data_IF_405489424538
#
_entry.id   IF_405489424538
#
_cell.length_a   1.000
_cell.length_b   1.000
_cell.length_c   1.000
_cell.angle_alpha   90.00
_cell.angle_beta   90.00
_cell.angle_gamma   90.00
#
_symmetry.space_group_name_H-M   'P 1'
#
loop_
_entity.id
_entity.type
_entity.pdbx_description
1 polymer ?
#
# COMPACT_ATOMS: atom_id res chain seq x y z
N UNK A 1 16.68 77.64 19.49
CA UNK A 1 15.68 77.10 19.40
C UNK A 1 15.42 75.83 18.54
N UNK A 2 16.34 74.94 19.07
CA UNK A 2 16.54 73.20 18.38
C UNK A 2 15.38 72.53 18.10
N UNK A 3 15.21 72.10 16.99
CA UNK A 3 13.77 72.01 16.78
C UNK A 3 14.26 69.47 16.60
N UNK A 4 14.82 69.04 17.42
CA UNK A 4 15.08 67.59 17.32
C UNK A 4 13.67 66.72 16.75
N UNK A 5 13.74 66.17 16.03
CA UNK A 5 12.42 65.06 15.25
C UNK A 5 13.01 63.75 15.48
N UNK A 6 12.42 62.99 16.44
CA UNK A 6 12.41 61.75 16.53
C UNK A 6 12.53 60.53 15.45
N UNK A 7 13.45 60.09 15.07
CA UNK A 7 13.95 59.09 13.98
C UNK A 7 13.28 57.69 14.58
N UNK A 8 11.85 57.27 14.36
CA UNK A 8 11.30 56.19 14.49
C UNK A 8 12.16 55.26 13.63
N UNK A 9 12.81 54.07 14.08
CA UNK A 9 13.72 53.33 13.44
C UNK A 9 12.43 51.82 13.86
N UNK A 10 11.76 51.73 12.34
CA UNK A 10 10.94 50.85 12.24
C UNK A 10 11.87 49.07 11.84
N UNK A 11 11.76 48.09 13.41
CA UNK A 11 12.43 47.08 13.21
C UNK A 11 10.95 46.56 12.69
N UNK A 12 11.18 45.96 10.98
CA UNK A 12 10.94 44.84 10.35
C UNK A 12 11.39 43.26 10.88
N UNK A 13 10.42 42.86 11.27
CA UNK A 13 10.87 41.51 11.85
C UNK A 13 10.62 40.67 10.81
N UNK A 14 11.85 40.60 9.97
CA UNK A 14 11.91 39.10 8.67
C UNK A 14 11.30 38.00 9.17
N UNK A 15 10.36 37.49 9.58
CA UNK A 15 9.62 36.34 10.02
C UNK A 15 10.34 35.14 8.52
N UNK A 16 11.04 34.25 9.08
CA UNK A 16 11.95 33.55 7.97
C UNK A 16 10.83 32.19 7.77
N UNK A 17 9.88 32.26 7.48
CA UNK A 17 9.22 31.25 7.30
C UNK A 17 10.39 30.16 6.88
N UNK A 18 11.12 29.33 7.57
CA UNK A 18 11.75 27.63 6.84
C UNK A 18 10.68 27.01 5.95
N UNK A 19 10.71 26.93 4.51
CA UNK A 19 10.05 26.33 3.81
C UNK A 19 10.29 24.96 4.06
N UNK A 20 9.61 24.37 4.76
CA UNK A 20 9.50 23.01 4.73
C UNK A 20 9.59 22.04 3.69
N UNK A 21 10.71 21.79 2.81
CA UNK A 21 10.51 20.80 1.87
C UNK A 21 9.15 19.64 2.02
N UNK A 22 8.71 19.65 0.61
CA UNK A 22 7.73 18.70 0.78
C UNK A 22 8.10 17.17 0.93
N UNK A 23 7.06 16.60 1.29
CA UNK A 23 7.93 15.12 1.73
C UNK A 23 8.05 14.26 0.31
N UNK A 24 9.16 13.28 0.44
CA UNK A 24 9.42 12.56 -0.59
C UNK A 24 9.18 11.49 -0.63
N UNK A 25 8.97 10.76 -1.33
CA UNK A 25 8.99 9.40 -1.54
C UNK A 25 9.77 8.53 -0.68
N UNK A 26 10.96 9.30 0.05
CA UNK A 26 12.55 8.66 0.77
C UNK A 26 11.84 8.29 2.48
N UNK A 27 10.67 9.47 2.26
CA UNK A 27 10.51 9.16 3.79
C UNK A 27 9.37 7.96 3.96
N UNK A 28 8.78 7.20 3.09
CA UNK A 28 8.52 5.59 3.58
C UNK A 28 8.75 4.97 3.17
N UNK A 29 10.40 4.97 2.98
CA UNK A 29 11.41 4.13 2.31
C UNK A 29 11.70 2.75 3.46
N UNK A 30 11.53 3.67 4.57
CA UNK A 30 12.09 2.68 5.86
C UNK A 30 10.78 1.64 6.48
N UNK A 31 9.92 1.95 5.91
CA UNK A 31 8.80 1.40 6.18
C UNK A 31 8.84 0.08 5.06
N UNK A 32 8.76 0.46 3.70
CA UNK A 32 8.85 -0.58 2.13
C UNK A 32 10.09 -2.02 3.19
N UNK A 33 10.95 -1.14 3.47
CA UNK A 33 12.20 -2.34 3.88
C UNK A 33 11.67 -2.95 5.18
N UNK A 34 11.04 -2.44 5.70
CA UNK A 34 10.78 -3.67 6.92
C UNK A 34 9.72 -4.22 6.82
N UNK A 35 8.36 -3.69 6.13
CA UNK A 35 7.01 -4.69 5.43
C UNK A 35 8.41 -6.17 4.35
N UNK A 36 8.58 -5.36 4.27
CA UNK A 36 9.45 -6.39 3.04
C UNK A 36 10.39 -7.79 3.98
N UNK A 37 11.04 -7.37 5.01
CA UNK A 37 11.55 -7.90 5.85
C UNK A 37 10.77 -8.83 7.09
N UNK A 38 9.53 -8.69 7.17
CA UNK A 38 8.54 -9.05 7.81
C UNK A 38 7.60 -10.44 6.83
N UNK A 39 7.31 -9.71 5.41
CA UNK A 39 6.57 -10.36 4.73
C UNK A 39 7.51 -11.84 4.21
N UNK A 40 8.86 -11.29 4.33
CA UNK A 40 9.39 -12.74 3.29
C UNK A 40 10.52 -13.23 4.01
N UNK A 41 10.68 -12.79 5.54
CA UNK A 41 11.95 -13.31 6.05
C UNK A 41 11.18 -13.56 7.99
N UNK A 42 10.64 -13.12 8.02
CA UNK A 42 9.84 -13.24 9.23
C UNK A 42 9.07 -14.72 9.59
N UNK A 43 9.43 -15.44 11.03
CA UNK A 43 8.25 -16.45 10.70
C UNK A 43 6.85 -16.50 10.82
N UNK A 44 6.11 -16.70 9.88
CA UNK A 44 4.53 -16.42 10.67
C UNK A 44 3.92 -16.30 11.72
N UNK A 45 3.88 -17.00 12.95
CA UNK A 45 3.62 -16.81 13.83
C UNK A 45 3.89 -15.07 15.14
N UNK A 46 5.20 -14.73 14.20
CA UNK A 46 5.43 -13.32 14.85
C UNK A 46 5.11 -12.22 13.54
N UNK A 47 4.41 -12.80 12.18
CA UNK A 47 4.12 -11.68 11.20
C UNK A 47 3.48 -10.61 12.29
N UNK A 48 2.12 -10.90 12.84
CA UNK A 48 0.98 -10.29 13.56
C UNK A 48 1.45 -9.07 14.35
N UNK A 49 2.61 -9.74 15.16
CA UNK A 49 3.27 -8.54 16.13
C UNK A 49 4.30 -7.49 15.37
N UNK A 50 5.09 -7.84 14.92
CA UNK A 50 6.32 -7.32 13.85
C UNK A 50 4.96 -6.31 13.14
N UNK A 51 4.05 -6.73 12.29
CA UNK A 51 3.53 -5.53 11.42
C UNK A 51 2.28 -4.73 12.77
N UNK A 52 1.91 -5.18 14.13
CA UNK A 52 1.37 -3.88 14.75
C UNK A 52 2.03 -3.58 14.47
N UNK A 53 3.75 -3.31 15.56
CA UNK A 53 4.68 -2.37 15.65
C UNK A 53 5.00 -1.28 14.37
N UNK A 54 5.05 -2.02 13.20
CA UNK A 54 5.12 -1.10 12.03
C UNK A 54 4.27 -0.62 11.65
N UNK A 55 2.66 -1.05 12.20
CA UNK A 55 1.29 -0.23 11.75
C UNK A 55 1.44 0.88 12.75
N UNK A 56 2.01 1.32 14.19
CA UNK A 56 2.31 2.52 14.81
C UNK A 56 3.15 3.56 14.21
N UNK A 57 4.58 2.86 13.87
CA UNK A 57 4.92 3.44 13.11
C UNK A 57 4.56 4.69 11.90
N UNK A 58 3.91 3.41 11.10
CA UNK A 58 3.55 4.37 10.22
C UNK A 58 2.61 5.38 9.94
N UNK A 59 1.38 4.96 11.25
CA UNK A 59 -0.01 6.00 11.47
C UNK A 59 0.70 7.31 11.81
N UNK A 60 1.71 7.09 12.84
CA UNK A 60 2.73 8.19 13.02
C UNK A 60 3.05 9.20 11.58
N UNK A 61 3.69 8.67 10.82
CA UNK A 61 4.21 9.48 9.58
C UNK A 61 3.21 9.93 8.96
N UNK A 62 2.26 9.39 8.67
CA UNK A 62 0.59 9.66 7.94
C UNK A 62 -0.06 10.67 8.68
N UNK A 63 0.10 10.73 10.03
CA UNK A 63 -0.77 11.39 11.00
C UNK A 63 -0.02 13.25 10.83
N UNK A 64 1.21 13.24 11.08
CA UNK A 64 2.25 13.91 10.41
C UNK A 64 2.34 14.44 8.86
N UNK A 65 1.98 13.90 8.27
CA UNK A 65 1.63 14.37 6.66
C UNK A 65 0.11 13.57 5.97
N UNK A 66 -0.97 14.64 6.48
CA UNK A 66 -1.65 13.95 5.88
C UNK A 66 -2.15 13.78 4.59
N UNK A 67 -1.50 14.78 3.93
CA UNK A 67 -1.91 15.29 2.29
C UNK A 67 -0.84 14.82 1.28
N UNK A 68 0.46 13.37 2.20
CA UNK A 68 0.81 12.66 1.12
C UNK A 68 0.88 11.33 1.08
N UNK A 69 0.17 11.20 -0.15
CA UNK A 69 -1.09 10.07 -0.63
C UNK A 69 0.45 8.78 -0.45
N UNK A 70 1.82 8.83 -0.95
CA UNK A 70 2.56 7.77 -0.14
C UNK A 70 2.27 7.21 1.51
N UNK A 71 2.44 8.01 2.11
CA UNK A 71 2.41 7.28 3.62
C UNK A 71 0.91 6.98 4.25
N UNK A 72 -0.41 7.52 3.26
CA UNK A 72 -1.32 6.89 3.16
C UNK A 72 -1.87 5.70 2.95
N UNK A 73 -0.83 5.35 1.72
CA UNK A 73 -0.70 4.00 1.19
C UNK A 73 -0.04 2.73 2.21
N UNK A 74 0.94 3.40 2.45
CA UNK A 74 2.02 2.70 3.20
C UNK A 74 1.25 2.26 3.91
N UNK A 75 0.75 2.79 5.09
CA UNK A 75 0.04 2.89 6.27
C UNK A 75 -1.40 1.72 5.97
N UNK A 76 -2.29 2.13 5.03
CA UNK A 76 -3.13 0.95 4.31
C UNK A 76 -2.34 -0.26 4.26
N UNK A 77 -1.56 -0.28 3.39
CA UNK A 77 -0.33 -1.71 2.97
C UNK A 77 0.00 -2.48 4.12
N UNK A 78 0.48 -1.54 5.04
CA UNK A 78 0.65 -2.19 6.50
C UNK A 78 -0.20 -2.73 7.39
N UNK A 79 -1.11 -1.76 7.40
CA UNK A 79 -2.49 -2.62 8.06
C UNK A 79 -3.02 -3.16 7.70
N UNK A 80 -3.41 -3.53 6.23
CA UNK A 80 -3.98 -4.64 5.56
C UNK A 80 -3.23 -5.65 5.55
N UNK A 81 -1.73 -6.14 6.00
CA UNK A 81 -0.96 -7.03 6.60
C UNK A 81 -1.11 -7.49 7.72
N UNK A 82 -1.37 -7.03 8.57
CA UNK A 82 -1.42 -7.24 9.66
C UNK A 82 -2.82 -7.64 10.20
N UNK A 83 -3.90 -7.32 9.26
CA UNK A 83 -4.96 -7.61 9.47
C UNK A 83 -5.36 -9.28 8.88
N UNK A 84 -4.76 -9.38 7.61
CA UNK A 84 -4.47 -10.61 7.19
C UNK A 84 -3.19 -11.61 8.64
N UNK A 85 -2.54 -10.80 9.00
CA UNK A 85 -1.66 -11.67 9.55
C UNK A 85 -2.24 -12.40 11.00
N UNK A 86 -3.22 -10.99 11.82
CA UNK A 86 -4.11 -11.23 13.19
C UNK A 86 -5.24 -12.60 12.80
N UNK A 87 -5.82 -12.04 11.90
CA UNK A 87 -7.40 -12.76 11.48
C UNK A 87 -8.60 -12.65 12.18
N UNK A 88 -9.80 -13.10 11.77
CA UNK A 88 -10.87 -12.98 13.04
C UNK A 88 -11.72 -12.16 13.09
N UNK A 89 -12.08 -11.62 14.01
CA UNK A 89 -12.77 -10.06 14.40
C UNK A 89 -11.61 -9.27 14.31
N UNK A 90 -10.60 -9.31 15.06
CA UNK A 90 -9.68 -8.24 14.85
C UNK A 90 -9.21 -8.00 13.64
N UNK A 91 -8.51 -8.45 13.06
CA UNK A 91 -8.01 -8.64 11.66
C UNK A 91 -9.60 -7.95 10.69
N UNK A 92 -10.42 -8.01 10.59
CA UNK A 92 -12.02 -7.55 10.27
C UNK A 92 -11.69 -5.78 10.70
N UNK A 93 -11.63 -5.63 11.61
CA UNK A 93 -11.54 -4.11 12.54
C UNK A 93 -10.25 -3.64 11.43
N UNK A 94 -9.26 -4.33 11.52
CA UNK A 94 -8.15 -3.60 10.99
C UNK A 94 -7.89 -3.60 9.52
N UNK A 95 -9.25 -4.84 8.62
CA UNK A 95 -9.41 -4.52 7.39
C UNK A 95 -10.00 -2.78 7.04
N UNK A 96 -10.88 -2.65 8.06
CA UNK A 96 -11.99 -1.59 7.76
C UNK A 96 -11.10 -0.20 8.21
N UNK A 97 -10.33 -0.27 8.44
CA UNK A 97 -9.26 1.17 8.86
C UNK A 97 -8.37 1.20 7.78
N UNK A 98 -7.87 0.38 6.91
CA UNK A 98 -6.76 -0.13 6.46
C UNK A 98 -7.57 0.69 4.92
N UNK A 99 -8.84 0.02 4.64
CA UNK A 99 -10.22 0.41 3.80
C UNK A 99 -10.10 1.49 3.96
N UNK A 100 -10.28 2.70 4.88
CA UNK A 100 -10.70 4.18 4.96
C UNK A 100 -9.35 4.98 4.71
N UNK A 101 -8.43 4.24 4.97
CA UNK A 101 -7.06 5.51 4.66
C UNK A 101 -6.51 4.81 3.49
N UNK A 102 -7.11 4.23 2.77
CA UNK A 102 -6.35 3.68 0.99
C UNK A 102 -7.97 4.54 0.36
N UNK A 103 -8.70 4.62 0.73
CA UNK A 103 -9.69 5.47 0.09
C UNK A 103 -9.58 7.29 0.44
N UNK A 104 -9.18 7.56 1.43
CA UNK A 104 -8.36 8.66 1.76
C UNK A 104 -7.70 9.52 0.51
N UNK A 105 -6.49 7.98 0.53
CA UNK A 105 -5.35 8.30 -0.53
C UNK A 105 -5.85 8.54 -1.87
N UNK A 106 -6.39 7.75 -2.13
CA UNK A 106 -7.21 7.95 -3.43
C UNK A 106 -7.88 9.19 -4.02
N UNK A 107 -8.71 10.00 -2.90
CA UNK A 107 -8.97 11.30 -3.26
C UNK A 107 -8.23 12.49 -3.06
N UNK A 108 -6.77 12.20 -2.56
CA UNK A 108 -5.67 13.08 -2.75
C UNK A 108 -4.85 12.84 -4.35
N UNK A 109 -4.64 11.67 -4.32
CA UNK A 109 -4.03 11.02 -5.98
C UNK A 109 -4.09 9.70 -6.05
N UNK A 110 -4.84 9.78 -7.25
CA UNK A 110 -5.17 8.27 -7.64
C UNK A 110 -4.20 7.61 -8.26
N UNK A 111 -2.90 8.43 -8.67
CA UNK A 111 -1.71 7.50 -9.39
C UNK A 111 -0.46 7.69 -8.42
N UNK A 112 -0.97 8.30 -7.09
CA UNK A 112 0.23 8.25 -6.12
C UNK A 112 0.77 6.44 -6.24
N UNK A 113 2.19 6.63 -6.13
CA UNK A 113 2.94 4.91 -6.36
C UNK A 113 1.98 3.66 -7.33
N UNK A 114 2.33 4.78 -8.65
CA UNK A 114 1.59 4.07 -9.30
C UNK A 114 0.25 3.11 -9.22
N UNK A 115 -0.81 3.81 -8.83
CA UNK A 115 -1.78 3.41 -8.18
C UNK A 115 -2.04 2.29 -7.26
N UNK A 116 -0.90 1.83 -6.44
CA UNK A 116 -0.85 0.96 -5.38
C UNK A 116 -2.18 0.94 -4.20
N UNK A 117 -2.96 1.92 -4.43
CA UNK A 117 -3.82 1.82 -3.37
C UNK A 117 -5.01 1.65 -4.29
N UNK A 118 -5.46 1.38 -5.43
CA UNK A 118 -6.41 0.58 -5.87
C UNK A 118 -6.15 -1.14 -5.99
N UNK A 119 -4.85 -1.25 -5.98
CA UNK A 119 -4.07 -2.48 -6.00
C UNK A 119 -4.63 -3.09 -4.65
N UNK A 120 -4.37 -2.60 -3.19
CA UNK A 120 -4.51 -3.15 -2.15
C UNK A 120 -5.71 -2.85 -1.70
N UNK A 121 -6.57 -1.77 -2.28
CA UNK A 121 -8.21 -1.71 -1.91
C UNK A 121 -8.76 -3.07 -2.70
N UNK A 122 -8.31 -3.62 -3.69
CA UNK A 122 -8.73 -4.21 -4.47
C UNK A 122 -8.64 -5.59 -4.22
N UNK A 123 -7.32 -5.90 -3.42
CA UNK A 123 -7.05 -7.20 -2.54
C UNK A 123 -8.16 -7.21 -1.00
N UNK A 124 -8.21 -6.35 -0.46
CA UNK A 124 -8.82 -6.05 0.92
C UNK A 124 -10.41 -6.03 0.48
N UNK A 125 -11.20 -5.83 -0.81
CA UNK A 125 -12.61 -6.66 -1.25
C UNK A 125 -12.93 -7.84 -1.10
N UNK A 126 -11.55 -8.17 -2.29
CA UNK A 126 -11.38 -9.87 -2.96
C UNK A 126 -11.20 -10.52 -1.35
N UNK A 127 -10.55 -10.30 -0.19
CA UNK A 127 -10.17 -11.18 0.51
C UNK A 127 -11.09 -10.77 2.03
N UNK A 128 -11.81 -10.13 1.97
CA UNK A 128 -12.41 -9.56 3.54
C UNK A 128 -14.00 -10.51 3.25
N UNK A 129 -14.68 -11.11 4.39
CA UNK A 129 -15.87 -11.92 3.90
C UNK A 129 -16.88 -10.57 3.43
N UNK A 130 -17.81 -11.24 2.85
CA UNK A 130 -18.91 -10.47 1.93
C UNK A 130 -20.20 -9.96 3.30
N UNK A 131 -21.04 -9.31 3.05
CA UNK A 131 -22.35 -8.91 4.18
C UNK A 131 -22.67 -10.11 4.26
N UNK A 132 -23.04 -10.27 5.46
CA UNK A 132 -23.32 -9.14 6.74
C UNK A 132 -22.12 -9.26 7.55
N UNK A 133 -20.54 -9.65 7.47
CA UNK A 133 -19.67 -10.57 8.43
C UNK A 133 -18.73 -8.94 8.17
N UNK A 134 -18.67 -8.38 7.00
CA UNK A 134 -17.85 -7.54 6.21
C UNK A 134 -17.89 -6.68 5.53
N UNK A 135 -17.56 -6.29 4.52
CA UNK A 135 -17.29 -5.51 2.98
C UNK A 135 -16.96 -5.98 1.94
N UNK A 136 -16.47 -7.12 2.17
CA UNK A 136 -15.97 -7.74 0.74
C UNK A 136 -17.24 -7.95 -0.51
N UNK A 137 -16.62 -7.63 -1.29
CA UNK A 137 -17.19 -7.42 -2.64
C UNK A 137 -16.36 -7.85 -3.59
N UNK A 138 -16.50 -9.00 -4.80
CA UNK A 138 -15.97 -9.45 -5.91
C UNK A 138 -15.59 -8.91 -7.04
N UNK A 139 -17.28 -8.15 -7.33
CA UNK A 139 -17.32 -6.85 -8.34
C UNK A 139 -16.41 -5.96 -7.95
N UNK A 140 -16.97 -5.22 -7.00
CA UNK A 140 -15.66 -4.05 -6.83
C UNK A 140 -14.56 -4.33 -6.67
N UNK A 141 -13.96 -5.50 -6.04
CA UNK A 141 -12.57 -5.72 -6.36
C UNK A 141 -12.12 -5.95 -7.98
N UNK A 142 -12.58 -6.40 -8.55
CA UNK A 142 -12.15 -6.47 -10.46
C UNK A 142 -12.29 -4.81 -10.64
N UNK A 143 -13.32 -4.13 -10.26
CA UNK A 143 -12.96 -2.80 -10.64
C UNK A 143 -11.96 -2.10 -10.45
N UNK A 144 -11.59 -2.44 -8.66
CA UNK A 144 -10.49 -2.24 -8.70
C UNK A 144 -8.90 -2.42 -8.99
N UNK A 145 -9.22 -3.57 -9.30
CA UNK A 145 -8.10 -3.92 -9.75
C UNK A 145 -7.92 -4.03 -11.37
N UNK A 146 -8.79 -3.39 -11.98
CA UNK A 146 -8.80 -3.11 -13.56
C UNK A 146 -8.31 -1.91 -13.28
N UNK A 147 -8.60 -0.73 -12.54
CA UNK A 147 -7.91 0.65 -12.99
C UNK A 147 -6.60 0.26 -11.92
N UNK A 148 -6.48 -0.77 -10.75
CA UNK A 148 -4.45 -0.71 -10.62
C UNK A 148 -4.07 -1.29 -11.84
N UNK A 149 -4.24 -2.18 -12.74
CA UNK A 149 -3.77 -2.74 -13.93
C UNK A 149 -3.85 -1.30 -14.86
N UNK A 150 -4.53 -0.14 -15.17
CA UNK A 150 -4.90 0.37 -16.14
C UNK A 150 -3.31 1.78 -15.59
N UNK A 151 -3.74 2.24 -14.90
CA UNK A 151 -2.42 3.13 -13.67
C UNK A 151 -0.86 2.23 -13.57
N UNK A 152 -1.39 0.70 -13.46
CA UNK A 152 0.52 0.09 -14.06
C UNK A 152 0.40 -1.30 -14.42
N UNK A 153 0.54 -0.97 -16.29
CA UNK A 153 -0.30 -2.24 -16.96
C UNK A 153 0.90 -3.49 -16.61
N UNK A 154 2.28 -3.03 -16.94
CA UNK A 154 3.22 -3.71 -15.94
C UNK A 154 3.87 -4.11 -14.86
N UNK A 155 3.08 -3.57 -13.98
CA UNK A 155 3.57 -3.68 -12.48
C UNK A 155 3.78 -4.90 -11.84
N UNK A 156 4.59 -5.86 -11.21
CA UNK A 156 4.16 -6.92 -10.67
C UNK A 156 3.38 -7.18 -9.80
N UNK A 157 2.81 -6.29 -8.66
CA UNK A 157 2.01 -6.39 -7.61
C UNK A 157 0.68 -6.55 -8.38
N UNK A 158 0.43 -5.34 -8.99
CA UNK A 158 -1.05 -5.16 -9.39
C UNK A 158 -1.76 -6.75 -10.61
N UNK A 159 -0.83 -6.87 -11.39
CA UNK A 159 -0.48 -8.07 -12.06
C UNK A 159 -0.73 -9.69 -11.55
N UNK A 160 -0.27 -9.65 -10.27
CA UNK A 160 0.33 -10.95 -9.36
C UNK A 160 -1.55 -10.79 -8.24
N UNK A 161 -1.74 -9.75 -8.15
CA UNK A 161 -2.83 -9.93 -7.05
C UNK A 161 -4.40 -9.43 -8.06
N UNK A 162 -4.33 -9.34 -9.62
CA UNK A 162 -5.64 -9.35 -10.19
C UNK A 162 -5.45 -10.89 -10.26
N UNK A 163 -4.12 -11.60 -10.95
CA UNK A 163 -3.86 -13.04 -11.36
C UNK A 163 -4.32 -14.34 -10.09
N UNK A 164 -4.10 -13.38 -8.76
CA UNK A 164 -4.40 -14.60 -7.89
C UNK A 164 -5.90 -14.69 -7.71
N UNK A 165 -6.72 -12.91 -7.68
CA UNK A 165 -7.96 -12.78 -7.68
C UNK A 165 -9.08 -13.50 -9.02
N UNK A 166 -8.60 -13.82 -9.82
CA UNK A 166 -9.09 -14.60 -10.95
C UNK A 166 -8.81 -16.03 -10.91
N UNK A 167 -7.70 -16.82 -9.87
CA UNK A 167 -7.86 -17.94 -9.85
C UNK A 167 -9.10 -18.51 -8.67
N UNK A 168 -9.13 -17.34 -7.96
CA UNK A 168 -9.64 -17.91 -6.58
C UNK A 168 -11.76 -17.40 -7.17
N UNK A 169 -11.77 -17.36 -8.38
CA UNK A 169 -13.10 -16.81 -8.90
C UNK A 169 -13.17 -18.00 -9.87
N UNK A 170 -12.16 -18.96 -9.82
CA UNK A 170 -12.57 -20.35 -11.28
C UNK A 170 -12.00 -19.73 -12.41
N UNK A 171 -11.46 -18.31 -12.71
CA UNK A 171 -10.93 -17.77 -14.07
C UNK A 171 -9.06 -18.69 -14.20
N UNK A 172 -8.77 -19.56 -14.32
CA UNK A 172 -7.64 -19.94 -13.85
C UNK A 172 -6.54 -19.91 -14.98
N UNK A 173 -7.13 -19.94 -16.42
CA UNK A 173 -6.36 -19.34 -17.93
C UNK A 173 -6.09 -18.37 -17.86
N UNK A 174 -7.15 -17.11 -17.71
CA UNK A 174 -6.68 -15.78 -17.41
C UNK A 174 -5.86 -15.72 -16.03
N UNK A 175 -6.11 -16.15 -14.81
CA UNK A 175 -5.05 -15.70 -14.02
C UNK A 175 -3.81 -16.24 -14.12
N UNK A 176 -3.22 -17.19 -14.59
CA UNK A 176 -2.10 -18.15 -15.47
C UNK A 176 -1.18 -16.75 -16.50
N UNK A 177 -1.91 -16.27 -16.97
CA UNK A 177 -2.03 -14.97 -17.64
C UNK A 177 -1.13 -13.99 -16.88
N UNK A 178 -1.80 -13.34 -16.36
CA UNK A 178 -1.49 -12.20 -15.27
C UNK A 178 -0.29 -12.70 -14.56
N UNK A 179 -0.32 -14.22 -14.01
CA UNK A 179 0.86 -14.08 -13.20
C UNK A 179 2.38 -14.50 -14.49
N UNK A 180 2.25 -14.91 -15.03
CA UNK A 180 3.23 -15.35 -16.33
C UNK A 180 3.80 -13.61 -16.78
N UNK A 181 3.01 -12.52 -16.94
CA UNK A 181 3.09 -11.01 -16.99
C UNK A 181 3.38 -10.52 -15.70
N UNK A 182 3.48 -10.89 -14.35
CA UNK A 182 4.00 -10.29 -13.46
C UNK A 182 5.22 -10.83 -13.22
N UNK A 183 5.41 -11.96 -14.06
CA UNK A 183 7.19 -12.34 -13.37
C UNK A 183 7.86 -11.91 -14.66
N UNK A 184 7.78 -10.97 -15.76
CA UNK A 184 7.98 -10.24 -16.53
C UNK A 184 8.06 -8.62 -16.01
N UNK A 185 7.77 -8.55 -14.81
CA UNK A 185 7.51 -7.08 -14.47
C UNK A 185 9.28 -6.47 -14.37
N UNK A 186 9.51 -5.34 -14.42
CA UNK A 186 10.81 -4.88 -14.39
C UNK A 186 11.68 -4.91 -13.01
N UNK A 187 12.51 -5.11 -12.49
CA UNK A 187 13.46 -4.61 -11.31
C UNK A 187 12.73 -3.36 -10.32
N UNK A 188 12.50 -3.37 -9.41
CA UNK A 188 11.69 -2.05 -8.85
C UNK A 188 13.16 -1.65 -7.72
N UNK A 189 13.89 -0.30 -8.30
CA UNK A 189 14.92 0.49 -7.30
C UNK A 189 14.83 0.18 -5.99
N UNK A 190 15.45 -0.02 -5.12
CA UNK A 190 15.44 -0.49 -3.55
C UNK A 190 14.37 -1.13 -3.32
N UNK A 191 14.00 -2.04 -3.94
CA UNK A 191 12.26 -3.03 -3.58
C UNK A 191 13.00 -4.48 -4.34
N UNK A 192 13.87 -5.32 -3.94
CA UNK A 192 14.74 -6.50 -4.32
C UNK A 192 14.24 -7.44 -3.62
N UNK A 193 14.02 -7.43 -2.03
CA UNK A 193 13.58 -8.06 -1.40
C UNK A 193 11.88 -8.48 -1.95
N UNK A 194 11.46 -7.76 -1.77
CA UNK A 194 9.93 -7.63 -1.56
C UNK A 194 9.58 -8.32 -3.60
N UNK A 195 10.27 -8.08 -4.28
CA UNK A 195 10.63 -8.27 -5.69
C UNK A 195 10.99 -9.63 -5.78
N UNK A 196 11.70 -10.46 -5.25
CA UNK A 196 12.44 -11.70 -5.01
C UNK A 196 10.87 -12.48 -4.24
N UNK A 197 10.57 -12.15 -2.99
CA UNK A 197 9.79 -12.76 -2.37
C UNK A 197 8.32 -12.75 -3.48
N UNK A 198 7.94 -11.51 -4.36
CA UNK A 198 6.72 -11.72 -4.64
C UNK A 198 7.06 -12.73 -6.27
N UNK A 199 8.35 -12.76 -6.80
CA UNK A 199 8.26 -13.65 -7.80
C UNK A 199 8.12 -15.11 -7.50
N UNK A 200 8.46 -15.33 -5.81
CA UNK A 200 8.63 -16.78 -5.42
C UNK A 200 6.74 -16.91 -5.11
N UNK A 201 6.13 -15.80 -4.69
CA UNK A 201 4.52 -16.35 -4.24
C UNK A 201 4.24 -17.10 -6.01
N UNK A 202 4.43 -15.75 -6.69
CA UNK A 202 3.93 -16.05 -8.25
C UNK A 202 4.30 -17.74 -8.78
N UNK A 203 5.67 -18.01 -8.84
CA UNK A 203 6.31 -19.16 -8.68
C UNK A 203 5.61 -20.45 -8.36
N UNK A 204 5.03 -20.24 -7.35
CA UNK A 204 4.46 -21.58 -6.25
C UNK A 204 3.00 -21.48 -6.99
N UNK A 205 2.11 -20.25 -6.67
CA UNK A 205 1.26 -20.48 -7.35
C UNK A 205 0.50 -20.83 -8.43
N UNK A 206 1.89 -20.59 -9.76
CA UNK A 206 1.64 -21.24 -11.26
C UNK A 206 2.07 -22.51 -10.61
N UNK A 207 2.84 -22.86 -9.88
CA UNK A 207 3.22 -24.56 -9.60
C UNK A 207 1.49 -25.36 -8.83
N UNK A 208 1.51 -25.16 -7.76
CA UNK A 208 -0.41 -25.27 -7.71
C UNK A 208 -1.37 -25.24 -9.00
N UNK A 209 -1.34 -24.19 -9.72
CA UNK A 209 -2.74 -24.41 -10.53
C UNK A 209 -1.88 -25.55 -11.60
N UNK A 210 -1.20 -25.80 -12.38
CA UNK A 210 -0.18 -26.30 -12.98
C UNK A 210 -0.49 -28.15 -12.48
N UNK A 211 -1.01 -28.14 -10.98
CA UNK A 211 -0.86 -29.79 -10.49
C UNK A 211 -2.59 -29.74 -10.39
N UNK A 212 -3.21 -29.06 -10.32
CA UNK A 212 -4.60 -28.74 -9.50
C UNK A 212 -5.25 -29.18 -11.39
N UNK A 213 -4.53 -29.20 -12.21
CA UNK A 213 -5.12 -28.82 -13.94
C UNK A 213 -4.72 -30.45 -14.41
N UNK A 214 -4.23 -31.05 -13.90
CA UNK A 214 -4.00 -32.93 -14.40
C UNK A 214 -4.79 -33.73 -13.69
#
# INVERSE_FOLDING_TARGET
>A
MSNLKPLLLSIFLLISAAAMAAPSDDLVRPIQDRWAEIKYRSPARQQAELYNELSEKVRQISAANPNFPPALIWEGIVVSSEAGARGGLGGLSLAKDAKKVLEESLKLDEKALNGSAYTSLAALYAKVPGWPLGFGDKKKAEELFLKSLNANPDGIDPNFFYGEFLIDQERVAEGRGYLEKALKAAPRPGRELADQGRRQEIQTLLKQIAVASK
#
